data_IF_067078204909
#
_entry.id   IF_067078204909
#
_cell.length_a   1.000
_cell.length_b   1.000
_cell.length_c   1.000
_cell.angle_alpha   90.00
_cell.angle_beta   90.00
_cell.angle_gamma   90.00
#
_symmetry.space_group_name_H-M   'P 1'
#
loop_
_entity.id
_entity.type
_entity.pdbx_description
1 polymer ?
#
# COMPACT_ATOMS: atom_id res chain seq x y z
N UNK A 1 -8.76 11.59 20.53
CA UNK A 1 -8.39 12.19 19.90
C UNK A 1 -8.34 12.75 18.35
N UNK A 2 -8.96 13.72 17.68
CA UNK A 2 -9.21 13.66 16.45
C UNK A 2 -7.60 14.32 16.27
N UNK A 3 -7.29 14.13 14.95
CA UNK A 3 -6.01 14.76 14.40
C UNK A 3 -6.48 16.16 14.06
N UNK A 4 -5.88 17.50 14.55
CA UNK A 4 -6.34 18.76 14.48
C UNK A 4 -5.61 19.01 12.92
N UNK A 5 -4.60 18.78 12.88
CA UNK A 5 -3.99 19.09 11.52
C UNK A 5 -3.41 18.09 11.45
N UNK A 6 -3.35 17.65 10.01
CA UNK A 6 -2.43 16.71 9.15
C UNK A 6 -1.61 17.35 8.16
N UNK A 7 -1.20 18.75 8.55
CA UNK A 7 -0.25 19.51 7.40
C UNK A 7 1.41 18.91 8.03
N UNK A 8 1.40 18.48 9.60
CA UNK A 8 2.76 17.87 10.13
C UNK A 8 3.49 16.23 9.17
N UNK A 9 2.03 15.76 9.18
CA UNK A 9 2.71 14.64 8.52
C UNK A 9 2.53 14.64 6.87
N UNK A 10 2.02 15.87 6.12
CA UNK A 10 2.70 15.72 4.68
C UNK A 10 3.77 16.42 4.92
N UNK A 11 4.21 16.97 6.02
CA UNK A 11 5.75 18.41 6.04
C UNK A 11 6.87 16.70 6.19
N UNK A 12 6.02 16.33 7.27
CA UNK A 12 7.60 15.27 7.48
C UNK A 12 7.65 14.06 6.05
N UNK A 13 6.28 13.67 5.34
CA UNK A 13 6.83 13.39 4.20
C UNK A 13 7.37 13.67 3.31
N UNK A 14 7.45 15.05 2.88
CA UNK A 14 8.22 15.85 1.97
C UNK A 14 9.73 15.72 2.29
N UNK A 15 9.80 16.19 4.05
CA UNK A 15 11.62 15.89 4.29
C UNK A 15 12.24 14.44 4.06
N UNK A 16 11.01 13.47 4.09
CA UNK A 16 11.48 12.06 4.26
C UNK A 16 12.12 11.75 2.86
N UNK A 17 10.99 11.97 1.52
CA UNK A 17 11.85 12.44 0.13
C UNK A 17 13.11 13.03 -0.01
N UNK A 18 13.10 14.50 0.67
CA UNK A 18 14.57 14.68 0.26
C UNK A 18 15.58 14.07 1.24
N UNK A 19 15.33 13.54 1.48
CA UNK A 19 16.70 12.36 2.30
C UNK A 19 16.72 11.13 1.62
N UNK A 20 15.75 11.17 0.21
CA UNK A 20 16.05 10.07 0.14
C UNK A 20 14.92 8.90 0.09
N UNK A 21 14.41 8.72 1.25
CA UNK A 21 14.00 8.15 2.24
C UNK A 21 12.83 6.89 1.10
N UNK A 22 12.55 6.20 1.06
CA UNK A 22 11.39 5.49 0.06
C UNK A 22 9.84 5.80 1.04
N UNK A 23 8.49 6.63 0.45
CA UNK A 23 7.85 6.66 0.98
C UNK A 23 6.95 5.86 0.29
N UNK A 24 5.44 5.19 1.38
CA UNK A 24 3.99 4.54 0.37
C UNK A 24 2.97 5.73 1.56
N UNK A 25 2.01 5.45 0.89
CA UNK A 25 1.02 6.53 1.32
C UNK A 25 -0.20 5.27 1.60
N UNK A 26 -0.91 5.29 2.60
CA UNK A 26 -1.64 4.29 2.78
C UNK A 26 -3.14 5.01 3.63
N UNK A 27 -4.57 4.39 2.88
CA UNK A 27 -5.63 4.83 3.22
C UNK A 27 -6.62 3.99 3.50
N UNK A 28 -7.34 3.72 4.96
CA UNK A 28 -7.79 2.93 5.04
C UNK A 28 -9.36 3.50 4.69
N UNK A 29 -9.92 2.92 3.89
CA UNK A 29 -11.29 3.41 3.21
C UNK A 29 -12.52 2.84 3.84
N UNK A 30 -12.75 3.75 5.49
CA UNK A 30 -14.24 2.97 6.34
C UNK A 30 -15.37 3.12 5.90
N UNK A 31 -16.54 2.83 5.38
CA UNK A 31 -17.27 2.52 4.84
C UNK A 31 -18.33 4.61 6.13
N UNK A 32 -18.90 5.29 5.42
CA UNK A 32 -19.50 6.50 5.54
C UNK A 32 -18.59 7.67 6.33
N UNK A 33 -17.22 6.91 6.40
CA UNK A 33 -15.96 8.18 7.03
C UNK A 33 -14.89 8.04 6.06
N UNK A 34 -14.95 7.37 5.31
CA UNK A 34 -13.30 7.65 4.56
C UNK A 34 -13.54 7.02 3.09
N UNK A 35 -15.23 6.84 3.02
CA UNK A 35 -15.59 6.60 1.15
C UNK A 35 -15.97 7.55 0.41
N UNK A 36 -15.68 9.00 0.81
CA UNK A 36 -15.87 10.15 -0.13
C UNK A 36 -14.74 10.07 -0.92
N UNK A 37 -15.03 10.08 -2.23
CA UNK A 37 -14.25 10.37 -3.58
C UNK A 37 -13.58 11.50 -4.00
N UNK A 38 -14.49 12.77 -3.29
CA UNK A 38 -13.31 13.56 -3.27
C UNK A 38 -12.62 14.29 -2.53
N UNK A 39 -12.37 14.09 -0.79
CA UNK A 39 -11.29 13.69 -0.02
C UNK A 39 -10.19 12.33 -0.41
N UNK A 40 -10.93 11.76 -1.23
CA UNK A 40 -9.69 10.71 -2.03
C UNK A 40 -9.13 11.47 -2.87
N UNK A 41 -9.94 12.16 -3.83
CA UNK A 41 -9.36 13.08 -4.44
C UNK A 41 -8.17 14.21 -4.15
N UNK A 42 -8.82 14.66 -3.17
CA UNK A 42 -7.81 15.85 -2.24
C UNK A 42 -7.00 15.33 -1.94
N UNK A 43 -6.66 14.07 -1.10
CA UNK A 43 -5.41 13.10 -0.40
C UNK A 43 -4.59 12.98 -1.53
N UNK A 44 -4.97 12.24 -2.56
CA UNK A 44 -4.21 12.26 -4.25
C UNK A 44 -3.74 13.28 -4.67
N UNK A 45 -3.98 14.17 -4.96
CA UNK A 45 -3.61 15.59 -5.24
C UNK A 45 -2.74 16.02 -4.49
N UNK A 46 -2.63 16.44 -3.06
CA UNK A 46 -1.85 16.38 -2.23
C UNK A 46 -0.71 15.58 -2.56
N UNK A 47 -0.57 14.09 -2.03
CA UNK A 47 0.97 13.66 -2.67
C UNK A 47 1.40 13.53 -3.58
N UNK A 48 0.46 13.45 -4.86
CA UNK A 48 1.12 14.01 -5.84
C UNK A 48 1.63 15.39 -5.73
N UNK A 49 1.60 16.37 -5.35
CA UNK A 49 1.58 17.53 -5.46
C UNK A 49 2.96 17.67 -4.99
N UNK A 50 3.26 17.54 -3.66
CA UNK A 50 4.03 17.18 -2.52
C UNK A 50 5.44 16.05 -3.01
N UNK A 51 5.20 15.00 -3.51
CA UNK A 51 5.50 13.89 -3.60
C UNK A 51 6.26 13.16 -4.71
N UNK A 52 5.46 13.97 -5.84
CA UNK A 52 4.97 13.39 -6.83
C UNK A 52 4.19 12.34 -7.50
N UNK A 53 4.45 11.54 -8.72
CA UNK A 53 3.29 11.03 -9.31
C UNK A 53 3.69 9.75 -9.20
N UNK A 54 4.87 9.38 -8.88
CA UNK A 54 5.93 7.80 -8.34
C UNK A 54 5.58 7.37 -6.81
N UNK A 55 5.02 8.05 -6.50
CA UNK A 55 4.69 7.75 -4.78
C UNK A 55 3.71 6.30 -4.63
N UNK A 56 3.72 5.32 -4.44
CA UNK A 56 2.69 4.40 -4.06
C UNK A 56 1.75 5.50 -3.23
N UNK A 57 0.14 5.09 -3.63
CA UNK A 57 -1.03 5.26 -2.78
C UNK A 57 -1.71 3.83 -2.44
N UNK A 58 -2.22 3.08 -1.45
CA UNK A 58 -2.73 2.25 -1.62
C UNK A 58 -4.03 2.39 -0.49
N UNK A 59 -5.69 2.07 -1.01
CA UNK A 59 -6.78 1.81 -0.57
C UNK A 59 -6.69 0.58 0.08
N UNK A 60 -6.81 0.48 1.53
CA UNK A 60 -7.02 -0.48 2.01
C UNK A 60 -8.65 -1.07 2.36
N UNK A 61 -8.73 -2.59 2.64
CA UNK A 61 -10.35 -3.12 2.56
C UNK A 61 -10.46 -2.42 4.34
N UNK A 62 -11.40 -1.89 4.57
CA UNK A 62 -11.55 -2.18 6.00
C UNK A 62 -12.36 -3.55 6.04
N UNK A 63 -12.53 -3.75 7.27
CA UNK A 63 -13.20 -5.24 7.81
C UNK A 63 -13.75 -4.70 9.36
N UNK A 64 -14.76 -4.82 9.69
CA UNK A 64 -15.40 -4.90 11.12
C UNK A 64 -14.78 -5.97 12.06
N UNK A 65 -14.02 -5.13 13.05
CA UNK A 65 -13.46 -5.84 13.99
C UNK A 65 -13.47 -5.44 15.47
N UNK A 66 -13.51 -5.85 16.33
CA UNK A 66 -13.64 -5.69 18.10
C UNK A 66 -15.00 -4.37 18.20
N UNK A 67 -15.14 -3.14 18.28
CA UNK A 67 -15.96 -2.49 18.80
C UNK A 67 -16.63 -1.88 17.41
N UNK A 68 -15.89 -1.89 16.45
CA UNK A 68 -16.23 -1.36 15.11
C UNK A 68 -17.06 -1.93 13.85
N UNK A 69 -18.38 -2.85 14.61
CA UNK A 69 -18.84 -3.93 14.16
C UNK A 69 -20.40 -3.53 13.31
N UNK A 70 -20.66 -2.23 13.45
CA UNK A 70 -22.06 -1.35 12.72
C UNK A 70 -21.97 -1.02 11.08
N UNK A 71 -20.54 -0.73 10.75
CA UNK A 71 -20.11 -0.55 9.21
C UNK A 71 -20.30 -1.76 8.77
N UNK A 72 -20.35 -1.87 7.88
CA UNK A 72 -20.24 -3.53 6.87
C UNK A 72 -18.52 -3.34 6.26
N UNK A 73 -18.04 -4.53 5.32
CA UNK A 73 -16.38 -4.28 5.10
C UNK A 73 -16.44 -3.36 4.16
N UNK A 74 -16.07 -2.75 3.74
CA UNK A 74 -15.89 -1.84 2.46
C UNK A 74 -15.92 -2.58 1.16
N UNK A 75 -16.95 -2.34 0.82
CA UNK A 75 -17.46 -2.86 -0.97
C UNK A 75 -15.78 -2.56 -1.57
N UNK A 76 -15.71 -3.60 -2.39
CA UNK A 76 -14.50 -3.82 -3.36
C UNK A 76 -14.83 -2.37 -4.45
N UNK A 77 -16.10 -2.11 -5.05
CA UNK A 77 -16.38 -1.43 -5.95
C UNK A 77 -15.96 -0.20 -5.71
N UNK A 78 -15.77 0.33 -4.06
CA UNK A 78 -15.72 1.78 -3.59
C UNK A 78 -14.26 1.97 -3.06
N UNK A 79 -13.55 0.45 -3.49
CA UNK A 79 -11.96 0.70 -3.41
C UNK A 79 -11.19 1.27 -4.80
N UNK A 80 -12.17 0.15 -5.84
CA UNK A 80 -12.00 0.53 -7.24
C UNK A 80 -12.06 1.96 -8.06
N UNK A 81 -13.43 2.46 -7.41
CA UNK A 81 -13.74 4.10 -7.39
C UNK A 81 -12.40 4.97 -7.10
N UNK A 82 -11.88 4.69 -5.82
CA UNK A 82 -10.77 5.18 -4.90
C UNK A 82 -9.50 5.50 -6.34
N UNK A 83 -9.33 3.88 -6.54
CA UNK A 83 -7.69 3.52 -7.20
C UNK A 83 -8.59 4.64 -8.93
N UNK A 84 -9.65 4.81 -9.52
CA UNK A 84 -9.91 5.11 -10.73
C UNK A 84 -9.79 7.13 -10.40
N UNK A 85 -10.13 7.60 -9.72
CA UNK A 85 -9.76 8.47 -9.06
C UNK A 85 -8.07 8.83 -8.52
N UNK A 86 -7.80 8.08 -8.60
CA UNK A 86 -6.40 8.13 -7.82
C UNK A 86 -5.25 8.14 -9.38
N UNK A 87 -5.59 7.85 -10.46
CA UNK A 87 -5.21 7.55 -11.61
C UNK A 87 -5.58 8.14 -12.19
N UNK A 88 -7.07 9.00 -12.29
CA UNK A 88 -7.38 10.62 -12.81
C UNK A 88 -6.61 11.56 -12.67
N UNK A 89 -6.42 11.73 -11.26
CA UNK A 89 -4.80 12.90 -10.77
C UNK A 89 -3.48 12.55 -11.26
N UNK A 90 -3.57 11.57 -11.84
CA UNK A 90 -1.92 11.31 -12.18
C UNK A 90 -0.73 10.39 -11.49
N UNK A 91 -2.17 9.56 -10.66
CA UNK A 91 -0.99 8.77 -9.94
C UNK A 91 -0.52 7.35 -10.52
N UNK A 92 0.74 7.00 -10.43
CA UNK A 92 1.10 6.13 -11.67
C UNK A 92 0.96 4.28 -11.10
N UNK A 93 0.52 4.67 -9.66
CA UNK A 93 0.80 3.82 -8.46
C UNK A 93 -0.30 3.35 -7.69
N UNK A 94 -1.18 3.26 -7.75
CA UNK A 94 -2.57 3.11 -7.24
C UNK A 94 -2.92 1.51 -6.26
N UNK A 95 -3.13 1.11 -5.24
CA UNK A 95 -3.29 -0.23 -4.86
C UNK A 95 -4.73 0.03 -4.21
N UNK A 96 -5.25 -1.30 -4.47
CA UNK A 96 -5.87 -1.69 -3.43
C UNK A 96 -5.54 -3.17 -2.40
N UNK A 97 -5.00 -2.67 -0.78
CA UNK A 97 -4.96 -3.68 0.01
C UNK A 97 -6.30 -4.37 0.76
N UNK A 98 -5.96 -5.15 1.27
CA UNK A 98 -7.00 -6.30 2.42
C UNK A 98 -8.26 -7.21 1.46
N UNK A 99 -7.61 -7.29 0.19
CA UNK A 99 -8.29 -8.04 -0.64
C UNK A 99 -7.33 -9.07 -1.81
N UNK A 100 -7.09 -9.95 -0.97
CA UNK A 100 -6.17 -10.84 -1.85
C UNK A 100 -6.51 -11.89 -3.18
N UNK A 101 -5.68 -11.49 -3.79
CA UNK A 101 -6.10 -12.01 -5.30
C UNK A 101 -6.74 -10.81 -6.13
N UNK A 102 -6.83 -9.44 -5.64
CA UNK A 102 -7.55 -8.13 -6.25
C UNK A 102 -6.29 -8.11 -7.25
N UNK A 103 -7.26 -7.76 -9.07
CA UNK A 103 -6.05 -6.78 -9.96
C UNK A 103 -5.42 -5.59 -9.57
N UNK A 104 -5.71 -4.89 -8.80
CA UNK A 104 -5.38 -3.51 -8.45
C UNK A 104 -3.81 -4.09 -6.89
N UNK A 105 -3.85 -5.38 -6.66
CA UNK A 105 -2.91 -5.87 -6.08
C UNK A 105 -1.52 -5.69 -6.25
N UNK A 106 -1.40 -5.66 -7.63
CA UNK A 106 -0.43 -5.68 -8.78
C UNK A 106 0.44 -4.59 -8.78
N UNK A 107 1.79 -4.97 -9.18
CA UNK A 107 2.17 -3.71 -9.92
C UNK A 107 2.54 -3.79 -11.65
N UNK A 108 1.93 -2.77 -11.93
CA UNK A 108 1.77 -2.50 -13.14
C UNK A 108 2.93 -1.35 -13.83
N UNK A 109 3.30 -1.59 -14.94
CA UNK A 109 3.87 -0.58 -15.77
C UNK A 109 3.13 0.61 -16.25
N UNK A 110 3.51 1.51 -15.71
CA UNK A 110 2.77 3.13 -16.27
C UNK A 110 3.15 3.23 -17.50
N UNK A 111 3.91 2.80 -18.40
CA UNK A 111 4.31 2.91 -19.49
C UNK A 111 3.28 1.79 -20.76
N UNK A 112 3.61 0.66 -20.51
CA UNK A 112 2.89 -0.33 -21.44
C UNK A 112 1.94 -0.85 -20.48
N UNK A 113 1.40 -0.41 -19.47
CA UNK A 113 0.08 -1.68 -18.71
C UNK A 113 0.28 -3.32 -18.36
N UNK A 114 1.72 -3.96 -18.48
CA UNK A 114 1.72 -4.88 -17.98
C UNK A 114 2.30 -5.08 -16.68
N UNK A 115 1.87 -6.28 -15.94
CA UNK A 115 2.28 -6.55 -14.63
C UNK A 115 3.80 -6.07 -15.13
N UNK A 116 4.28 -5.65 -13.96
CA UNK A 116 5.95 -6.04 -13.68
C UNK A 116 6.37 -6.61 -12.28
N UNK A 117 5.00 -6.61 -10.94
CA UNK A 117 5.17 -7.15 -9.87
C UNK A 117 4.02 -7.99 -10.02
N UNK A 118 3.27 -9.51 -9.44
CA UNK A 118 2.59 -10.13 -9.71
C UNK A 118 2.30 -10.63 -7.48
N UNK A 119 1.19 -10.34 -7.25
CA UNK A 119 1.31 -10.35 -6.38
C UNK A 119 -0.36 -11.47 -5.67
N UNK A 120 -0.12 -12.54 -4.63
CA UNK A 120 -1.63 -12.31 -3.77
C UNK A 120 -1.45 -12.27 -2.66
N UNK A 121 -2.16 -11.27 -1.90
CA UNK A 121 -1.69 -10.54 -0.30
C UNK A 121 -0.17 -10.50 -0.52
N UNK A 122 0.61 -11.35 0.97
CA UNK A 122 1.67 -10.79 0.78
C UNK A 122 2.92 -11.95 0.10
N UNK A 123 2.80 -12.94 -0.88
CA UNK A 123 3.08 -14.18 -1.62
C UNK A 123 3.37 -12.73 -3.04
N UNK A 124 4.50 -12.86 -3.46
CA UNK A 124 4.98 -12.49 -4.41
C UNK A 124 4.93 -13.80 -5.76
N UNK A 125 4.21 -13.53 -6.84
CA UNK A 125 3.78 -14.93 -7.67
C UNK A 125 4.85 -14.42 -8.87
N UNK A 126 5.45 -13.39 -9.25
CA UNK A 126 5.92 -13.26 -10.54
C UNK A 126 6.93 -11.85 -10.29
N UNK A 127 7.95 -11.60 -10.86
CA UNK A 127 8.91 -10.30 -10.92
C UNK A 127 9.56 -10.59 -12.47
N UNK A 128 8.57 -9.25 -12.88
CA UNK A 128 8.69 -8.86 -14.44
C UNK A 128 9.92 -7.52 -14.60
N UNK A 129 10.94 -7.81 -14.03
CA UNK A 129 11.29 -6.84 -13.69
C UNK A 129 13.35 -7.10 -14.28
N UNK A 130 14.20 -6.30 -14.69
CA UNK A 130 15.17 -6.07 -15.13
C UNK A 130 15.86 -5.17 -14.62
N UNK A 131 16.93 -5.04 -13.70
CA UNK A 131 17.92 -4.05 -12.93
C UNK A 131 19.00 -4.08 -13.86
N UNK A 132 19.13 -2.94 -14.14
CA UNK A 132 20.16 -2.03 -14.94
C UNK A 132 20.67 -0.67 -14.31
N UNK A 133 22.14 -0.81 -14.04
CA UNK A 133 22.99 0.19 -13.13
C UNK A 133 22.20 0.68 -12.25
N UNK A 134 21.55 0.01 -11.49
CA UNK A 134 20.96 0.00 -9.79
C UNK A 134 19.46 0.54 -9.63
N UNK A 135 18.63 0.46 -11.20
CA UNK A 135 17.66 1.00 -11.24
C UNK A 135 16.81 -0.25 -11.86
N UNK A 136 15.65 -0.66 -11.41
CA UNK A 136 14.49 -1.29 -11.71
C UNK A 136 13.81 -0.97 -12.71
N UNK A 137 13.90 -2.19 -13.84
CA UNK A 137 12.79 -1.58 -15.76
C UNK A 137 11.96 -2.45 -15.90
N UNK A 138 11.29 -1.78 -16.66
CA UNK A 138 10.18 -2.98 -16.92
C UNK A 138 11.07 -4.23 -17.99
N UNK A 139 10.58 -5.36 -17.80
CA UNK A 139 11.45 -6.02 -18.67
C UNK A 139 10.98 -6.40 -20.43
N UNK A 140 9.39 -5.89 -20.35
CA UNK A 140 8.34 -5.58 -21.23
C UNK A 140 8.90 -4.55 -22.43
N UNK A 141 9.21 -3.21 -21.80
CA UNK A 141 9.34 -1.74 -22.69
C UNK A 141 10.53 -1.11 -22.19
N UNK A 142 11.08 -1.70 -21.15
CA UNK A 142 12.16 -0.59 -20.15
C UNK A 142 12.16 0.44 -19.88
N UNK A 143 11.26 0.66 -19.21
CA UNK A 143 10.38 1.75 -18.45
C UNK A 143 10.93 1.64 -17.42
N UNK A 144 11.56 2.97 -16.16
CA UNK A 144 12.04 2.93 -14.94
C UNK A 144 10.80 2.83 -14.20
N UNK A 145 10.82 1.70 -13.86
CA UNK A 145 9.78 1.53 -12.30
C UNK A 145 10.13 2.04 -10.90
N UNK A 146 9.75 2.99 -9.94
CA UNK A 146 10.51 3.45 -9.15
C UNK A 146 10.68 2.74 -7.57
N UNK A 147 10.80 1.29 -7.99
CA UNK A 147 11.16 0.15 -6.96
C UNK A 147 12.36 0.81 -5.98
N UNK A 148 12.38 0.56 -4.95
CA UNK A 148 13.34 0.57 -3.95
C UNK A 148 13.57 -0.80 -3.59
N UNK A 149 15.21 -0.89 -2.80
CA UNK A 149 15.13 -1.82 -2.24
C UNK A 149 15.93 -2.82 -3.09
N UNK A 150 16.26 -4.09 -2.47
CA UNK A 150 16.47 -5.25 -3.70
C UNK A 150 15.61 -6.57 -3.69
N UNK A 151 15.14 -7.14 -4.72
CA UNK A 151 14.48 -8.36 -5.00
C UNK A 151 15.29 -9.70 -4.47
N UNK A 152 15.21 -9.90 -3.12
CA UNK A 152 15.90 -11.25 -2.68
C UNK A 152 15.19 -12.63 -2.80
N UNK A 153 16.19 -13.29 -3.71
CA UNK A 153 16.11 -14.40 -3.76
C UNK A 153 14.53 -15.46 -3.21
N UNK A 154 15.01 -15.04 -1.77
CA UNK A 154 13.35 -16.03 -0.90
C UNK A 154 11.92 -15.73 -1.52
N UNK A 155 12.21 -14.65 -2.18
CA UNK A 155 10.66 -14.67 -2.25
C UNK A 155 9.47 -15.76 -2.87
N UNK A 156 10.55 -16.58 -4.04
CA UNK A 156 10.23 -17.93 -4.24
C UNK A 156 9.97 -18.47 -3.12
N UNK A 157 10.52 -18.74 -2.14
CA UNK A 157 10.27 -19.53 -0.50
C UNK A 157 8.97 -19.69 -0.32
N UNK A 158 8.24 -21.19 -0.79
CA UNK A 158 7.06 -21.37 -0.34
C UNK A 158 6.71 -21.17 1.71
N UNK A 159 8.25 -21.18 1.84
CA UNK A 159 8.04 -20.92 3.61
C UNK A 159 8.43 -19.50 4.07
N UNK A 160 8.15 -18.36 3.30
CA UNK A 160 8.23 -16.92 3.54
C UNK A 160 7.23 -16.83 4.60
N UNK A 161 6.17 -17.16 5.32
CA UNK A 161 5.02 -17.12 5.99
C UNK A 161 5.19 -18.25 6.71
N UNK A 162 5.62 -18.65 7.84
CA UNK A 162 5.78 -19.64 8.77
C UNK A 162 4.85 -19.65 9.77
N UNK A 163 3.69 -20.24 10.20
CA UNK A 163 2.88 -20.28 11.46
C UNK A 163 4.23 -20.20 12.51
N UNK A 164 4.39 -19.26 13.66
CA UNK A 164 5.05 -19.66 14.62
C UNK A 164 4.39 -19.70 15.92
N UNK A 165 4.23 -20.68 16.49
CA UNK A 165 3.24 -20.92 17.38
C UNK A 165 3.72 -20.06 18.70
N UNK A 166 3.74 -18.93 18.60
CA UNK A 166 4.13 -18.08 19.69
C UNK A 166 3.64 -18.42 21.11
N UNK A 167 2.91 -19.30 21.20
CA UNK A 167 1.97 -19.50 22.67
C UNK A 167 2.68 -21.21 22.76
N UNK A 168 3.26 -21.57 22.56
CA UNK A 168 3.93 -22.61 22.83
C UNK A 168 5.18 -22.75 23.03
N UNK A 169 6.10 -21.24 23.31
CA UNK A 169 6.95 -21.04 23.83
C UNK A 169 7.26 -19.62 24.38
N UNK A 170 5.88 -19.08 24.68
CA UNK A 170 5.81 -18.01 25.79
C UNK A 170 5.36 -18.63 27.29
N UNK A 171 6.15 -18.14 27.69
CA UNK A 171 5.79 -17.74 29.12
C UNK A 171 4.54 -16.90 29.37
N UNK A 172 3.65 -17.18 29.75
CA UNK A 172 2.48 -15.96 29.95
C UNK A 172 2.92 -15.96 31.58
N UNK A 173 3.03 -13.99 31.91
CA UNK A 173 3.47 -14.22 33.42
C UNK A 173 2.06 -13.22 33.92
N UNK A 174 1.09 -13.29 34.82
CA UNK A 174 -0.04 -12.55 35.13
C UNK A 174 1.08 -11.68 35.98
N UNK A 175 0.99 -9.91 35.63
CA UNK A 175 1.07 -8.74 36.24
C UNK A 175 0.30 -8.51 36.98
N UNK A 176 -0.41 -8.30 38.30
CA UNK A 176 -1.33 -7.79 39.10
C UNK A 176 -1.08 -5.91 38.33
N UNK A 177 -2.06 -5.45 38.35
CA UNK A 177 -2.10 -4.22 37.40
C UNK A 177 -2.41 -3.33 38.84
N UNK A 178 -1.39 -2.83 39.84
CA UNK A 178 -2.48 -2.21 40.81
C UNK A 178 -3.83 -0.97 39.74
N UNK A 179 -4.38 -0.75 40.59
CA UNK A 179 -5.77 0.13 39.86
C UNK A 179 -4.79 1.60 40.28
#
# INVERSE_FOLDING_TARGET
>A
VLVPDAEPIFETLAEMKKYGIWVEVTDLVVPEVGDDLEKARWLVRRVIDMLGPDVPIHFLRFHPDYNLQHLPPTPVGTLERHVEVAKEEGARFAYVGNVPGHRYEHTYCPECGRVVIRRRGFSILEINLVERGGEYRCKFCGAKIPIRGRVMPTWRDEFRFVYVPIQTFTRWVRREVNK
#
